data_IF_013576533028
#
_entry.id   IF_013576533028
#
_cell.length_a   1.000
_cell.length_b   1.000
_cell.length_c   1.000
_cell.angle_alpha   90.00
_cell.angle_beta   90.00
_cell.angle_gamma   90.00
#
_symmetry.space_group_name_H-M   'P 1'
#
loop_
_entity.id
_entity.type
_entity.pdbx_description
1 polymer ?
#
# COMPACT_ATOMS: atom_id res chain seq x y z
N UNK A 1 -6.05 51.81 -5.19
CA UNK A 1 -5.71 51.06 -4.19
C UNK A 1 -6.30 50.67 -2.49
N UNK A 2 -7.60 51.30 -2.94
CA UNK A 2 -8.54 50.87 -1.93
C UNK A 2 -9.60 49.81 -2.37
N UNK A 3 -9.71 49.27 -3.90
CA UNK A 3 -10.19 47.89 -3.58
C UNK A 3 -9.14 46.35 -3.85
N UNK A 4 -7.71 46.67 -3.36
CA UNK A 4 -6.98 45.45 -3.06
C UNK A 4 -6.99 45.27 -1.21
N UNK A 5 -7.67 45.76 -0.74
CA UNK A 5 -7.64 46.18 0.88
C UNK A 5 -8.74 45.08 1.10
N UNK A 6 -10.00 45.02 0.59
CA UNK A 6 -11.08 44.44 0.04
C UNK A 6 -11.68 43.00 0.01
N UNK A 7 -10.27 42.44 -0.48
CA UNK A 7 -10.17 41.31 -1.60
C UNK A 7 -9.58 40.35 -0.32
N UNK A 8 -8.75 41.13 0.24
CA UNK A 8 -7.82 40.02 2.03
C UNK A 8 -8.89 40.05 2.90
N UNK A 9 -9.79 40.67 3.06
CA UNK A 9 -10.32 41.00 4.87
C UNK A 9 -11.84 39.10 4.19
N UNK A 10 -12.23 38.77 3.28
CA UNK A 10 -13.17 38.10 2.96
C UNK A 10 -12.66 36.70 3.43
N UNK A 11 -10.83 36.76 2.60
CA UNK A 11 -10.48 35.26 2.92
C UNK A 11 -10.10 34.97 4.24
N UNK A 12 -10.35 35.85 5.03
CA UNK A 12 -10.12 35.75 6.60
C UNK A 12 -11.48 35.47 7.58
N UNK A 13 -12.36 36.19 7.27
CA UNK A 13 -13.13 35.56 7.52
C UNK A 13 -14.07 34.15 7.44
N UNK A 14 -13.46 33.67 6.31
CA UNK A 14 -14.30 32.08 5.97
C UNK A 14 -13.29 30.95 6.41
N UNK A 15 -11.98 31.09 7.04
CA UNK A 15 -11.09 30.44 8.05
C UNK A 15 -11.57 30.13 9.43
N UNK A 16 -11.69 31.57 9.82
CA UNK A 16 -12.66 31.30 11.35
C UNK A 16 -13.93 30.69 11.31
N UNK A 17 -14.65 30.14 10.89
CA UNK A 17 -16.32 29.48 10.99
C UNK A 17 -16.07 27.48 10.67
N UNK A 18 -14.92 27.29 10.06
CA UNK A 18 -14.68 26.27 10.14
C UNK A 18 -14.02 25.55 11.19
N UNK A 19 -14.59 24.98 11.96
CA UNK A 19 -14.24 23.57 13.08
C UNK A 19 -13.37 24.21 13.47
N UNK A 20 -13.51 23.82 15.48
CA UNK A 20 -13.28 23.81 16.74
C UNK A 20 -12.38 22.34 15.58
N UNK A 21 -10.95 21.96 15.55
CA UNK A 21 -9.97 21.33 14.93
C UNK A 21 -10.23 20.06 16.23
N UNK A 22 -10.62 18.92 15.69
CA UNK A 22 -9.91 17.49 16.56
C UNK A 22 -8.18 17.88 17.03
N UNK A 23 -8.49 17.86 18.69
CA UNK A 23 -6.23 17.84 18.82
C UNK A 23 -6.22 16.41 18.84
N UNK A 24 -7.36 15.25 18.76
CA UNK A 24 -7.40 14.29 18.96
C UNK A 24 -8.17 13.20 17.89
N UNK A 25 -7.36 12.61 16.87
CA UNK A 25 -7.61 11.49 15.91
C UNK A 25 -8.22 10.11 17.36
N UNK A 26 -9.51 9.79 16.91
CA UNK A 26 -9.73 8.80 17.51
C UNK A 26 -10.18 8.48 19.11
N UNK A 27 -10.69 9.31 20.05
CA UNK A 27 -11.17 9.31 21.32
C UNK A 27 -10.14 9.74 22.38
N UNK A 28 -8.56 9.61 21.77
CA UNK A 28 -7.79 9.36 22.98
C UNK A 28 -5.97 9.75 22.53
N UNK A 29 -5.70 9.51 21.24
CA UNK A 29 -4.42 9.23 20.77
C UNK A 29 -3.93 10.51 21.13
N UNK A 30 -2.49 10.86 21.10
CA UNK A 30 -1.42 12.09 20.38
C UNK A 30 -1.14 12.37 18.85
N UNK A 31 -1.54 13.08 18.20
CA UNK A 31 -1.37 13.09 16.90
C UNK A 31 0.08 12.83 16.61
N UNK A 32 1.16 13.05 17.29
CA UNK A 32 2.59 12.76 17.13
C UNK A 32 2.49 10.74 17.22
N UNK A 33 1.67 10.47 18.25
CA UNK A 33 1.95 8.94 18.24
C UNK A 33 1.26 8.25 17.34
N UNK A 34 0.67 8.79 16.22
CA UNK A 34 -0.17 8.30 14.82
C UNK A 34 0.47 8.45 14.03
N UNK A 35 1.24 9.62 14.05
CA UNK A 35 2.57 9.65 12.66
C UNK A 35 3.78 8.32 12.87
N UNK A 36 3.63 7.87 14.23
CA UNK A 36 4.91 7.44 14.48
C UNK A 36 4.60 5.85 13.96
N UNK A 37 3.36 5.69 14.48
CA UNK A 37 2.79 4.15 14.17
C UNK A 37 2.80 4.00 12.68
N UNK A 38 2.19 5.02 11.70
CA UNK A 38 2.08 5.01 10.26
C UNK A 38 3.23 5.38 9.66
N UNK A 39 4.60 5.82 10.37
CA UNK A 39 5.83 5.89 9.61
C UNK A 39 6.50 4.20 10.10
N UNK A 40 6.37 3.86 10.92
CA UNK A 40 6.99 2.23 11.35
C UNK A 40 6.12 1.60 10.37
N UNK A 41 4.66 1.30 10.12
CA UNK A 41 3.97 0.61 9.16
C UNK A 41 4.08 0.82 7.82
N UNK A 42 4.88 1.91 7.56
CA UNK A 42 5.45 2.26 6.37
C UNK A 42 6.48 1.30 6.33
N UNK A 43 7.07 1.66 7.02
CA UNK A 43 8.76 1.17 6.96
C UNK A 43 8.61 -0.40 6.61
N UNK A 44 7.75 -1.21 7.79
CA UNK A 44 7.43 -2.76 7.47
C UNK A 44 7.18 -3.02 6.47
N UNK A 45 6.01 -2.15 5.58
CA UNK A 45 5.40 -2.37 4.48
C UNK A 45 6.35 -2.37 3.48
N UNK A 46 7.15 -1.04 3.01
CA UNK A 46 8.00 -1.28 2.57
C UNK A 46 9.68 -2.57 1.94
N UNK A 47 9.64 -2.83 3.19
CA UNK A 47 10.76 -3.93 3.69
C UNK A 47 9.97 -5.40 3.27
N UNK A 48 8.63 -5.74 3.50
CA UNK A 48 8.01 -6.46 3.09
C UNK A 48 8.15 -7.27 1.77
N UNK A 49 7.49 -5.78 1.03
CA UNK A 49 7.16 -5.79 -0.70
C UNK A 49 8.42 -6.06 -1.27
N UNK A 50 9.49 -5.09 -0.82
CA UNK A 50 10.68 -5.37 -1.43
C UNK A 50 11.41 -6.55 -1.28
N UNK A 51 11.28 -7.42 0.03
CA UNK A 51 11.90 -8.52 0.25
C UNK A 51 11.08 -9.34 -0.73
N UNK A 52 9.63 -9.68 -0.63
CA UNK A 52 8.96 -10.44 -1.54
C UNK A 52 9.27 -10.07 -3.34
N UNK A 53 9.20 -8.56 -3.53
CA UNK A 53 9.89 -9.06 -5.04
C UNK A 53 10.93 -9.57 -5.22
N UNK A 54 11.96 -8.93 -4.18
CA UNK A 54 13.26 -9.73 -4.55
C UNK A 54 13.87 -11.22 -4.28
N UNK A 55 13.10 -11.65 -3.41
CA UNK A 55 13.02 -13.42 -3.59
C UNK A 55 12.12 -14.25 -4.68
N UNK A 56 11.37 -13.02 -4.93
CA UNK A 56 10.66 -13.51 -6.65
C UNK A 56 9.43 -15.24 -6.37
N UNK A 57 9.27 -14.85 -5.14
CA UNK A 57 8.25 -15.58 -4.53
C UNK A 57 6.34 -15.16 -4.99
N UNK A 58 6.65 -14.06 -5.46
CA UNK A 58 5.65 -13.73 -5.66
C UNK A 58 5.06 -14.59 -7.15
N UNK A 59 3.63 -15.49 -7.11
CA UNK A 59 3.17 -16.01 -8.42
C UNK A 59 2.74 -15.15 -9.58
N UNK A 60 3.16 -13.38 -8.79
CA UNK A 60 3.32 -12.71 -10.27
C UNK A 60 4.05 -12.18 -10.66
N UNK A 61 5.59 -12.10 -10.37
CA UNK A 61 6.63 -12.05 -10.56
C UNK A 61 7.14 -13.33 -11.18
N UNK A 62 6.72 -13.87 -11.47
CA UNK A 62 7.02 -15.58 -12.61
C UNK A 62 6.58 -15.43 -13.77
N UNK A 63 5.60 -14.30 -14.23
CA UNK A 63 5.23 -14.35 -15.59
C UNK A 63 5.85 -13.16 -16.24
N UNK A 64 6.08 -12.26 -14.97
CA UNK A 64 6.84 -10.36 -15.34
C UNK A 64 8.12 -11.27 -15.76
N UNK A 65 8.82 -10.36 -17.28
CA UNK A 65 10.27 -10.37 -17.05
C UNK A 65 10.94 -10.25 -15.84
N UNK A 66 12.30 -10.67 -15.75
CA UNK A 66 13.11 -10.57 -14.41
C UNK A 66 13.45 -8.90 -13.84
N UNK A 67 13.50 -8.44 -15.32
CA UNK A 67 13.69 -6.46 -15.33
C UNK A 67 12.75 -5.71 -14.65
N UNK A 68 11.56 -6.50 -15.11
CA UNK A 68 10.15 -6.07 -14.50
C UNK A 68 9.95 -5.94 -13.23
N UNK A 69 10.14 -6.89 -11.99
CA UNK A 69 10.30 -7.32 -10.83
C UNK A 69 11.06 -7.00 -10.31
N UNK A 70 12.63 -6.64 -10.81
CA UNK A 70 13.37 -5.63 -9.38
C UNK A 70 13.04 -4.52 -10.39
N UNK A 71 12.76 -3.74 -11.27
CA UNK A 71 12.47 -2.75 -11.05
C UNK A 71 10.89 -2.17 -10.14
N UNK A 72 10.36 -3.15 -9.63
CA UNK A 72 8.71 -3.34 -8.80
C UNK A 72 10.07 -3.15 -7.66
N UNK A 73 10.58 -3.82 -6.89
CA UNK A 73 11.65 -4.41 -5.80
C UNK A 73 12.33 -2.76 -5.46
N UNK A 74 13.12 -2.35 -6.30
CA UNK A 74 13.61 -0.88 -6.51
C UNK A 74 12.75 0.27 -6.24
N UNK A 75 11.27 0.59 -6.87
CA UNK A 75 10.26 1.59 -6.42
C UNK A 75 9.62 1.32 -5.03
N UNK A 76 9.61 -0.06 -4.43
CA UNK A 76 9.41 -0.01 -3.05
C UNK A 76 10.36 0.67 -2.22
N UNK A 77 11.80 0.16 -2.67
CA UNK A 77 13.05 0.00 -1.76
C UNK A 77 13.01 2.20 -1.39
N UNK A 78 12.82 2.50 -2.64
CA UNK A 78 11.77 4.31 -2.45
C UNK A 78 11.41 4.77 -1.30
N UNK A 79 10.78 4.34 -0.96
CA UNK A 79 9.28 4.51 0.24
C UNK A 79 10.24 3.88 1.64
N UNK A 80 11.34 3.52 1.67
CA UNK A 80 11.95 3.45 2.89
C UNK A 80 12.59 4.35 3.65
N UNK A 81 13.60 5.34 2.81
CA UNK A 81 13.97 6.18 3.06
C UNK A 81 13.16 7.84 3.46
N UNK A 82 11.66 7.58 2.71
CA UNK A 82 10.62 8.13 3.08
C UNK A 82 10.64 8.52 4.66
N UNK A 83 10.06 7.07 5.30
CA UNK A 83 9.91 6.59 6.44
C UNK A 83 11.24 6.81 7.43
N UNK A 84 11.92 6.64 6.90
CA UNK A 84 13.36 7.10 7.93
C UNK A 84 13.13 8.37 7.89
N UNK A 85 12.87 9.71 7.07
CA UNK A 85 13.01 11.28 6.77
C UNK A 85 11.76 11.31 7.99
N UNK A 86 10.76 10.73 7.92
CA UNK A 86 8.89 11.04 8.37
C UNK A 86 9.88 10.92 9.80
N UNK A 87 10.48 9.71 10.56
CA UNK A 87 11.15 9.60 11.81
C UNK A 87 11.70 10.42 11.91
N UNK A 88 12.80 11.43 11.23
CA UNK A 88 13.89 12.04 11.95
C UNK A 88 12.87 13.81 11.94
N UNK A 89 11.90 13.71 11.24
CA UNK A 89 11.17 14.83 11.11
C UNK A 89 10.59 15.31 12.51
N UNK A 90 10.07 14.04 12.74
CA UNK A 90 8.90 14.07 14.06
C UNK A 90 10.09 14.35 15.38
N UNK A 91 10.90 14.01 15.15
CA UNK A 91 12.26 14.10 16.25
C UNK A 91 12.69 15.62 16.58
N UNK A 92 12.73 16.36 15.35
CA UNK A 92 13.63 17.54 15.12
C UNK A 92 12.87 18.79 15.56
N UNK A 93 11.40 18.35 15.33
CA UNK A 93 10.53 19.68 15.93
C UNK A 93 9.92 20.87 15.13
N UNK A 94 10.56 20.67 14.06
CA UNK A 94 11.05 21.73 12.91
C UNK A 94 9.56 21.60 11.73
N UNK A 95 8.68 22.77 11.90
CA UNK A 95 7.80 22.34 11.01
C UNK A 95 7.52 22.37 9.13
N UNK A 96 9.20 22.96 9.52
CA UNK A 96 9.88 23.14 8.32
C UNK A 96 9.94 21.79 7.65
N UNK A 97 10.28 21.21 8.05
CA UNK A 97 10.87 19.32 8.09
C UNK A 97 9.74 18.53 7.58
N UNK A 98 8.56 18.89 8.72
CA UNK A 98 7.22 18.40 8.80
C UNK A 98 6.39 18.39 7.55
N UNK A 99 6.32 19.79 7.00
CA UNK A 99 6.10 19.93 5.70
C UNK A 99 6.40 18.81 4.43
N UNK A 100 7.64 19.14 4.16
CA UNK A 100 8.57 18.65 3.44
C UNK A 100 8.53 16.70 3.47
N UNK A 101 8.60 16.36 4.60
CA UNK A 101 7.66 14.73 5.17
C UNK A 101 6.07 14.69 4.32
N UNK A 102 5.45 15.75 4.97
CA UNK A 102 3.97 15.42 4.39
C UNK A 102 3.78 15.28 2.86
N UNK A 103 4.54 16.38 2.24
CA UNK A 103 4.58 16.19 0.60
C UNK A 103 5.46 14.83 0.42
N UNK A 104 6.65 14.21 1.04
CA UNK A 104 7.36 13.68 0.26
C UNK A 104 6.24 11.85 0.67
N UNK A 105 5.74 12.15 1.44
CA UNK A 105 4.69 10.96 1.95
C UNK A 105 3.42 11.17 1.60
N UNK A 106 2.36 12.30 0.48
CA UNK A 106 1.78 11.96 -0.36
C UNK A 106 2.14 11.65 -1.82
N UNK A 107 3.66 12.22 -1.95
CA UNK A 107 4.35 11.08 -3.14
C UNK A 107 4.54 9.97 -2.88
N UNK A 108 4.73 9.41 -2.18
CA UNK A 108 4.78 8.15 -1.79
C UNK A 108 3.75 6.97 -1.66
N UNK A 109 2.69 7.28 -0.88
CA UNK A 109 1.05 7.04 -0.94
C UNK A 109 0.99 6.93 -2.35
N UNK A 110 0.57 8.00 -3.47
CA UNK A 110 0.39 7.82 -4.95
C UNK A 110 1.24 6.87 -5.47
N UNK A 111 2.91 6.92 -5.57
CA UNK A 111 3.20 5.85 -5.57
C UNK A 111 2.92 4.23 -5.61
N UNK A 112 2.73 4.08 -4.38
CA UNK A 112 2.29 3.00 -3.74
C UNK A 112 0.49 2.07 -4.51
N UNK A 113 0.07 3.36 -3.81
CA UNK A 113 -1.35 3.26 -5.09
C UNK A 113 -1.12 2.56 -6.57
N UNK A 114 -0.43 3.30 -7.35
CA UNK A 114 -0.38 2.89 -8.56
C UNK A 114 0.40 2.05 -8.87
N UNK A 115 1.55 1.68 -8.14
CA UNK A 115 2.08 -0.11 -8.17
C UNK A 115 1.05 -1.02 -7.56
N UNK A 116 0.29 -0.62 -7.19
CA UNK A 116 -0.52 -1.71 -6.53
C UNK A 116 -1.64 -2.01 -7.34
N UNK A 117 -2.26 -0.72 -8.33
CA UNK A 117 -3.01 -1.08 -9.12
C UNK A 117 -2.55 -1.59 -10.72
N UNK A 118 -1.47 -1.31 -10.70
CA UNK A 118 -0.74 -2.24 -12.07
C UNK A 118 -0.65 -3.45 -11.16
N UNK A 119 -0.40 -3.85 -10.12
CA UNK A 119 -0.25 -5.59 -9.59
C UNK A 119 -1.64 -5.91 -9.81
N UNK A 120 -2.80 -5.67 -9.41
CA UNK A 120 -3.96 -5.50 -9.45
C UNK A 120 -4.59 -5.87 -10.90
N UNK A 121 -4.23 -5.16 -12.00
CA UNK A 121 -4.75 -4.93 -13.29
C UNK A 121 -3.73 -6.70 -13.56
N UNK A 122 -2.71 -6.60 -13.82
CA UNK A 122 -1.86 -7.23 -14.14
C UNK A 122 -2.14 -9.17 -13.80
N UNK A 123 -3.04 -8.53 -12.26
CA UNK A 123 -3.35 -10.00 -12.11
C UNK A 123 -4.55 -10.41 -12.48
N UNK A 124 -5.58 -9.48 -13.14
CA UNK A 124 -6.85 -9.63 -13.62
C UNK A 124 -6.38 -10.33 -15.19
N UNK A 125 -5.65 -9.38 -16.26
CA UNK A 125 -5.02 -10.08 -17.36
C UNK A 125 -4.23 -11.50 -17.45
N UNK A 126 -3.39 -11.53 -16.09
CA UNK A 126 -3.09 -13.20 -16.24
C UNK A 126 -3.63 -14.06 -15.30
N UNK A 127 -5.12 -13.98 -15.35
CA UNK A 127 -6.08 -14.61 -14.45
C UNK A 127 -5.95 -16.06 -15.14
N UNK A 128 -6.03 -16.24 -16.32
CA UNK A 128 -6.40 -17.64 -17.35
C UNK A 128 -4.99 -18.62 -17.15
N UNK A 129 -3.94 -17.77 -17.00
CA UNK A 129 -2.65 -18.44 -16.89
C UNK A 129 -2.31 -18.88 -15.43
N UNK A 130 -2.59 -18.00 -14.69
CA UNK A 130 -2.60 -18.69 -13.18
C UNK A 130 -3.71 -20.27 -12.89
N UNK A 131 -4.72 -19.77 -13.43
CA UNK A 131 -5.33 -21.27 -13.17
C UNK A 131 -4.50 -22.51 -14.10
N UNK A 132 -4.16 -22.11 -15.47
CA UNK A 132 -3.35 -23.14 -16.03
C UNK A 132 -2.06 -23.61 -15.19
N UNK A 133 -1.45 -22.75 -14.60
CA UNK A 133 -0.85 -23.17 -13.59
C UNK A 133 -0.40 -23.82 -12.83
N UNK A 134 -1.82 -23.86 -11.89
CA UNK A 134 -2.18 -23.98 -11.01
C UNK A 134 -2.68 -25.92 -11.15
N UNK A 135 -3.23 -25.63 -12.40
CA UNK A 135 -3.82 -26.83 -12.82
C UNK A 135 -2.40 -28.29 -12.71
N UNK A 136 -1.40 -27.69 -13.75
CA UNK A 136 -0.48 -28.49 -13.96
C UNK A 136 0.56 -28.75 -12.55
N UNK A 137 0.71 -27.79 -11.55
CA UNK A 137 1.23 -27.70 -10.52
C UNK A 137 0.48 -29.04 -9.87
N UNK A 138 -0.85 -28.79 -9.49
CA UNK A 138 -1.50 -30.47 -8.59
C UNK A 138 -0.80 -31.42 -10.06
N UNK A 139 -1.65 -31.49 -10.81
CA UNK A 139 -1.31 -32.44 -11.79
C UNK A 139 0.15 -33.72 -11.52
N UNK A 140 1.13 -32.67 -11.42
CA UNK A 140 2.44 -32.94 -11.02
C UNK A 140 2.35 -33.90 -9.71
N UNK A 141 1.66 -33.30 -8.46
CA UNK A 141 1.38 -33.96 -7.47
C UNK A 141 0.66 -35.32 -7.09
N UNK A 142 -0.28 -35.39 -8.39
CA UNK A 142 -1.15 -36.17 -8.46
C UNK A 142 -1.16 -37.21 -10.06
N UNK A 143 0.24 -38.18 -9.53
CA UNK A 143 0.63 -39.27 -11.07
C UNK A 143 -0.77 -40.23 -11.82
N UNK A 144 -1.25 -39.60 -12.50
CA UNK A 144 -2.02 -40.21 -13.40
C UNK A 144 -1.49 -40.99 -14.14
N UNK A 145 -1.52 -42.77 -13.51
CA UNK A 145 -1.61 -44.38 -13.66
C UNK A 145 -0.57 -44.26 -14.18
N UNK A 146 0.89 -43.26 -14.50
CA UNK A 146 2.18 -43.44 -15.28
C UNK A 146 3.10 -44.25 -14.27
N UNK A 147 3.26 -45.51 -14.59
CA UNK A 147 4.10 -46.93 -14.29
C UNK A 147 5.60 -46.38 -13.99
N UNK A 148 5.96 -45.20 -13.60
CA UNK A 148 7.34 -44.98 -13.36
C UNK A 148 7.62 -43.52 -12.24
N UNK A 149 6.56 -43.09 -11.53
CA UNK A 149 5.98 -42.25 -10.64
C UNK A 149 6.27 -43.19 -8.99
N UNK A 150 7.32 -43.28 -8.29
CA UNK A 150 7.55 -43.16 -6.91
C UNK A 150 6.83 -42.45 -5.87
N UNK A 151 5.37 -42.23 -6.27
CA UNK A 151 4.66 -41.59 -5.09
C UNK A 151 3.77 -42.20 -5.08
N UNK A 152 3.35 -43.30 -4.03
CA UNK A 152 1.76 -44.27 -3.94
C UNK A 152 0.76 -43.61 -4.43
N UNK A 153 0.18 -44.29 -5.25
CA UNK A 153 -1.23 -43.58 -6.26
C UNK A 153 -2.34 -44.28 -5.16
N UNK A 154 -2.90 -42.62 -4.77
CA UNK A 154 -3.93 -42.43 -3.43
C UNK A 154 -4.96 -43.12 -4.36
N UNK A 155 -6.12 -44.32 -4.07
CA UNK A 155 -7.25 -44.65 -4.92
C UNK A 155 -8.63 -43.69 -5.10
N UNK A 156 -8.14 -42.19 -4.30
CA UNK A 156 -9.09 -41.27 -4.18
C UNK A 156 -9.02 -39.84 -4.80
N UNK A 157 -8.01 -40.49 -5.73
CA UNK A 157 -7.46 -38.73 -6.44
C UNK A 157 -8.45 -38.02 -7.04
N UNK A 158 -8.85 -37.10 -6.53
CA UNK A 158 -9.40 -35.92 -7.08
C UNK A 158 -9.24 -35.93 -8.97
N UNK A 159 -10.89 -35.98 -9.64
CA UNK A 159 -10.69 -36.38 -11.09
C UNK A 159 -10.78 -34.62 -11.44
N UNK A 160 -9.71 -34.64 -12.79
CA UNK A 160 -9.45 -33.39 -13.08
C UNK A 160 -10.95 -32.05 -13.14
N UNK A 161 -11.93 -32.67 -13.13
CA UNK A 161 -12.82 -31.82 -13.24
C UNK A 161 -13.08 -30.99 -11.82
N UNK A 162 -12.87 -31.98 -10.31
CA UNK A 162 -12.43 -31.37 -9.23
C UNK A 162 -11.59 -30.24 -9.36
N UNK A 163 -10.57 -30.82 -9.56
CA UNK A 163 -8.99 -29.68 -9.97
C UNK A 163 -9.27 -28.57 -10.64
N UNK A 164 -10.00 -28.62 -11.73
CA UNK A 164 -10.11 -27.26 -12.32
C UNK A 164 -10.85 -25.90 -11.80
N UNK A 165 -12.18 -27.19 -11.17
CA UNK A 165 -12.83 -26.37 -10.20
C UNK A 165 -12.13 -25.54 -9.06
N UNK A 166 -11.36 -26.18 -8.53
CA UNK A 166 -10.75 -25.89 -6.97
C UNK A 166 -9.78 -24.57 -7.54
N UNK A 167 -9.11 -25.07 -8.46
CA UNK A 167 -8.06 -23.94 -8.64
C UNK A 167 -8.84 -22.44 -9.66
N UNK A 168 -10.02 -22.30 -9.96
CA UNK A 168 -10.87 -21.51 -10.44
C UNK A 168 -11.45 -21.15 -9.57
N UNK A 169 -11.79 -21.64 -8.26
CA UNK A 169 -11.92 -20.85 -7.05
C UNK A 169 -11.33 -20.16 -6.48
N UNK A 170 -10.25 -20.83 -6.35
CA UNK A 170 -9.35 -20.52 -5.45
C UNK A 170 -8.58 -19.12 -6.16
N UNK A 171 -8.28 -19.15 -7.38
CA UNK A 171 -8.13 -17.66 -8.01
C UNK A 171 -8.77 -16.81 -7.65
N UNK A 172 -10.13 -16.99 -7.92
CA UNK A 172 -11.21 -15.97 -8.45
C UNK A 172 -11.11 -15.19 -6.50
N UNK A 173 -11.61 -16.13 -5.60
CA UNK A 173 -11.24 -15.78 -4.04
C UNK A 173 -9.91 -15.16 -3.75
N UNK A 174 -8.83 -15.14 -4.15
CA UNK A 174 -7.19 -14.20 -4.09
C UNK A 174 -7.29 -13.17 -5.49
N UNK A 175 -8.20 -12.91 -6.32
CA UNK A 175 -8.52 -11.76 -7.30
C UNK A 175 -9.53 -10.78 -6.47
N UNK A 176 -10.53 -11.69 -5.65
CA UNK A 176 -11.43 -10.82 -5.40
C UNK A 176 -10.82 -10.04 -4.00
N UNK A 177 -10.46 -10.92 -2.80
CA UNK A 177 -9.51 -10.34 -1.95
C UNK A 177 -8.67 -9.29 -2.57
N UNK A 178 -7.74 -9.42 -3.30
CA UNK A 178 -6.79 -8.57 -3.43
C UNK A 178 -7.45 -7.22 -4.02
N UNK A 179 -8.78 -7.35 -4.41
CA UNK A 179 -9.20 -5.99 -5.35
C UNK A 179 -9.96 -5.10 -3.57
N UNK A 180 -10.79 -6.14 -2.94
CA UNK A 180 -11.20 -5.77 -1.64
C UNK A 180 -10.03 -5.50 -0.57
N UNK A 181 -8.84 -5.67 -0.83
CA UNK A 181 -7.47 -5.47 -0.07
C UNK A 181 -7.13 -3.72 -0.78
N UNK A 182 -7.03 -3.77 -2.06
CA UNK A 182 -6.31 -2.87 -2.74
C UNK A 182 -7.88 -1.75 -2.23
N UNK A 183 -8.53 -1.58 -2.61
CA UNK A 183 -10.00 -0.64 -2.17
C UNK A 183 -9.92 0.01 -0.60
N UNK A 184 -9.84 -1.10 0.47
CA UNK A 184 -10.14 -0.55 1.53
C UNK A 184 -8.62 -0.18 2.34
N UNK A 185 -7.91 -1.06 1.68
CA UNK A 185 -6.47 -0.91 2.60
C UNK A 185 -5.57 0.02 1.75
N UNK A 186 -5.43 0.09 0.60
CA UNK A 186 -4.50 0.61 -0.14
C UNK A 186 -4.98 2.27 -0.10
N UNK A 187 -6.30 2.17 -0.42
CA UNK A 187 -6.80 3.38 -1.13
C UNK A 187 -7.52 4.14 0.24
N UNK A 188 -8.36 3.48 0.80
CA UNK A 188 -9.33 4.17 1.90
C UNK A 188 -8.32 4.87 3.30
N UNK A 189 -7.78 3.50 3.59
CA UNK A 189 -6.63 3.71 4.66
C UNK A 189 -5.96 4.81 4.63
N UNK A 190 -4.92 4.28 3.46
CA UNK A 190 -3.76 5.60 3.18
C UNK A 190 -3.64 7.24 2.84
N UNK A 191 -5.27 7.13 2.06
CA UNK A 191 -5.98 8.72 2.05
C UNK A 191 -6.33 9.00 3.46
N UNK A 192 -6.71 8.54 4.41
CA UNK A 192 -6.83 9.04 5.67
C UNK A 192 -5.96 9.29 6.08
N UNK A 193 -4.59 8.28 6.38
CA UNK A 193 -3.37 8.42 7.41
C UNK A 193 -2.60 9.58 6.46
N UNK A 194 -2.50 10.16 5.30
CA UNK A 194 -2.07 11.28 4.34
C UNK A 194 -2.82 12.37 4.83
N UNK A 195 -4.15 12.67 5.12
CA UNK A 195 -4.58 13.74 5.98
C UNK A 195 -4.37 13.99 7.18
N UNK A 196 -4.09 13.06 8.00
CA UNK A 196 -3.56 12.86 9.62
C UNK A 196 -2.24 13.46 9.43
N UNK A 197 -1.59 12.92 8.67
CA UNK A 197 0.40 13.70 8.44
C UNK A 197 0.09 15.66 7.96
N UNK A 198 -1.47 15.63 6.87
CA UNK A 198 -0.79 16.67 6.72
C UNK A 198 -1.53 17.90 7.99
N UNK A 199 -2.70 17.32 8.17
CA UNK A 199 -2.66 18.24 9.64
C UNK A 199 -1.88 18.10 10.73
N UNK A 200 -1.42 17.15 10.99
CA UNK A 200 -0.61 17.24 11.93
C UNK A 200 0.87 18.26 11.49
N UNK A 201 0.95 18.39 10.26
CA UNK A 201 2.14 19.15 9.52
C UNK A 201 1.52 20.64 9.94
N UNK A 202 0.58 21.16 9.87
CA UNK A 202 -0.05 22.35 9.32
C UNK A 202 -0.22 22.20 10.89
N UNK A 203 -0.49 22.05 11.60
CA UNK A 203 -0.56 22.28 13.33
C UNK A 203 0.70 22.72 13.90
N UNK A 204 1.97 21.71 13.84
CA UNK A 204 2.94 22.11 14.19
C UNK A 204 3.56 23.72 13.73
N UNK A 205 3.54 23.89 12.33
CA UNK A 205 3.27 24.92 11.70
C UNK A 205 2.90 26.36 12.35
N UNK A 206 1.92 26.41 12.64
CA UNK A 206 1.18 27.23 13.59
C UNK A 206 1.69 26.90 14.97
N UNK A 207 1.90 26.39 15.67
CA UNK A 207 2.78 26.55 17.16
C UNK A 207 3.63 27.54 17.17
N UNK A 208 4.89 26.86 15.83
CA UNK A 208 5.53 28.15 15.75
C UNK A 208 5.45 29.54 15.36
N UNK A 209 4.67 29.71 14.67
CA UNK A 209 4.30 31.35 14.30
C UNK A 209 3.32 32.09 15.60
N UNK A 210 2.68 31.20 16.42
CA UNK A 210 1.98 31.98 17.75
C UNK A 210 3.59 32.75 18.55
N UNK A 211 4.70 31.63 18.29
CA UNK A 211 5.73 31.64 19.21
C UNK A 211 6.67 32.54 18.83
N UNK A 212 6.77 33.02 17.90
CA UNK A 212 7.67 33.80 17.06
C UNK A 212 6.95 35.44 17.21
#
# INVERSE_FOLDING_TARGET
MESEARGKEKKHLHDRIFVKRPTLCCCCINLRVGVIIITVLLLLHGIWYAAMALSGVETFVSHLPKIAAIGFGVLYILVIPVAVFGFYAITKKNPNLLQIFSRLFWSSITLLILLHLIELVFSLVWRDDIIANCEKDINYLVPSNSSTSTVPYSPNAPNQNVIDKACTQGVNLFLLWSAINFLIFNLLLSVYFGTIVEAFSREELRKQELIS
#
